data_IF_742503060280
#
_entry.id   IF_742503060280
#
_cell.length_a   1.000
_cell.length_b   1.000
_cell.length_c   1.000
_cell.angle_alpha   90.00
_cell.angle_beta   90.00
_cell.angle_gamma   90.00
#
_symmetry.space_group_name_H-M   'P 1'
#
loop_
_entity.id
_entity.type
_entity.pdbx_description
1 polymer ?
#
# COMPACT_ATOMS: atom_id res chain seq x y z
N UNK A 1 -13.91 2.40 10.04
CA UNK A 1 -12.73 1.13 9.82
C UNK A 1 -11.62 1.05 10.96
N UNK A 2 -10.98 2.14 10.10
CA UNK A 2 -9.66 2.51 11.82
C UNK A 2 -9.87 2.48 13.22
N UNK A 3 -11.15 2.59 12.93
CA UNK A 3 -11.97 2.46 15.07
C UNK A 3 -12.21 1.05 15.33
N UNK A 4 -12.58 0.52 14.62
CA UNK A 4 -13.28 -0.76 14.60
C UNK A 4 -12.47 -1.97 15.61
N UNK A 5 -13.10 -3.20 15.37
CA UNK A 5 -12.09 -4.44 16.14
C UNK A 5 -11.27 -5.15 15.02
N UNK A 6 -11.42 -4.69 13.49
CA UNK A 6 -10.46 -4.95 12.61
C UNK A 6 -8.64 -4.77 13.23
N UNK A 7 -8.15 -5.70 12.70
CA UNK A 7 -6.43 -5.76 12.89
C UNK A 7 -5.78 -5.46 11.35
N UNK A 8 -6.36 -5.32 10.57
CA UNK A 8 -6.00 -4.83 8.87
C UNK A 8 -7.13 -4.07 8.28
N UNK A 9 -6.59 -2.90 7.84
CA UNK A 9 -7.38 -2.07 7.05
C UNK A 9 -6.66 -2.18 5.81
N UNK A 10 -7.55 -2.95 4.94
CA UNK A 10 -6.88 -2.75 3.19
C UNK A 10 -7.80 -1.79 2.54
N UNK A 11 -7.08 -0.85 1.64
CA UNK A 11 -7.37 0.20 0.60
C UNK A 11 -6.63 0.44 -0.05
N UNK A 12 -7.18 1.23 -1.49
CA UNK A 12 -6.44 1.53 -2.38
C UNK A 12 -5.71 2.69 -2.61
N UNK A 13 -4.72 2.39 -2.10
CA UNK A 13 -3.43 3.37 -1.85
C UNK A 13 -2.61 3.79 -2.93
N UNK A 14 -3.49 3.37 -4.21
CA UNK A 14 -2.77 3.82 -5.68
C UNK A 14 -3.24 4.76 -5.81
N UNK A 15 -4.73 5.11 -5.54
CA UNK A 15 -5.43 6.30 -6.48
C UNK A 15 -6.09 7.53 -5.03
N UNK A 16 -6.71 6.45 -3.90
CA UNK A 16 -6.96 7.09 -2.99
C UNK A 16 -6.43 7.55 -1.53
N UNK A 17 -4.89 7.27 -1.74
CA UNK A 17 -4.24 7.82 -0.72
C UNK A 17 -4.35 9.15 0.27
N UNK A 18 -4.82 10.30 -0.77
CA UNK A 18 -5.01 11.66 -0.23
C UNK A 18 -6.22 11.85 0.40
N UNK A 19 -6.72 11.01 0.17
CA UNK A 19 -8.51 10.50 1.37
C UNK A 19 -7.97 9.69 2.30
N UNK A 20 -7.78 8.48 2.34
CA UNK A 20 -6.96 8.40 3.70
C UNK A 20 -6.08 8.99 4.79
N UNK A 21 -5.31 9.75 4.06
CA UNK A 21 -4.45 10.41 5.09
C UNK A 21 -4.98 11.99 5.71
N UNK A 22 -6.33 12.05 5.21
CA UNK A 22 -7.03 12.84 5.94
C UNK A 22 -7.65 12.46 7.95
N UNK A 23 -7.49 11.33 7.35
CA UNK A 23 -7.77 10.58 8.89
C UNK A 23 -6.30 10.33 9.99
N UNK A 24 -5.60 11.30 9.23
CA UNK A 24 -4.22 11.52 10.68
C UNK A 24 -4.39 10.96 11.80
N UNK A 25 -4.89 11.33 12.44
CA UNK A 25 -5.09 11.01 13.89
C UNK A 25 -5.41 9.96 14.40
N UNK A 26 -6.79 8.81 13.52
CA UNK A 26 -7.01 7.56 13.23
C UNK A 26 -6.11 6.49 12.62
N UNK A 27 -5.14 6.95 11.63
CA UNK A 27 -3.93 6.21 11.38
C UNK A 27 -2.75 5.95 12.04
N UNK A 28 -2.30 7.10 12.90
CA UNK A 28 -1.77 7.29 14.06
C UNK A 28 -1.79 6.16 15.04
N UNK A 29 -3.16 6.21 15.77
CA UNK A 29 -3.95 4.89 16.80
C UNK A 29 -3.93 3.97 16.45
N UNK A 30 -4.12 3.65 14.76
CA UNK A 30 -4.03 2.26 14.38
C UNK A 30 -2.64 1.48 14.09
N UNK A 31 -1.70 2.09 14.04
CA UNK A 31 -0.60 1.90 13.84
C UNK A 31 0.22 1.55 15.36
N UNK A 32 -0.03 2.21 15.95
CA UNK A 32 0.34 2.62 17.47
C UNK A 32 -0.03 1.55 18.14
N UNK A 33 -1.41 0.89 18.20
CA UNK A 33 -2.07 -0.18 18.65
C UNK A 33 -1.39 -1.77 18.02
N UNK A 34 -0.14 -1.32 16.95
CA UNK A 34 0.78 -2.86 16.49
C UNK A 34 -0.49 -3.31 15.24
N UNK A 35 -1.69 -2.50 14.70
CA UNK A 35 -2.18 -2.78 13.76
C UNK A 35 -1.49 -3.18 12.06
N UNK A 36 -2.28 -3.37 11.38
CA UNK A 36 -1.53 -2.99 9.74
C UNK A 36 -2.26 -2.36 9.16
N UNK A 37 -1.47 -1.43 8.53
CA UNK A 37 -1.94 -0.93 7.00
C UNK A 37 -1.82 -1.97 5.61
N UNK A 38 -2.74 -2.70 4.72
CA UNK A 38 -2.54 -3.37 3.70
C UNK A 38 -2.59 -2.08 2.59
N UNK A 39 -1.28 -1.97 1.69
CA UNK A 39 -1.10 -0.41 0.72
C UNK A 39 -1.57 -1.09 0.03
N UNK A 40 -2.82 -0.89 -0.60
CA UNK A 40 -3.34 -1.21 -2.15
C UNK A 40 -2.77 -1.04 -3.28
N UNK A 41 -1.67 -0.64 -3.11
CA UNK A 41 -0.32 0.13 -4.28
C UNK A 41 -0.58 -0.16 -5.67
N UNK A 42 -0.22 -1.65 -5.82
CA UNK A 42 -0.26 -1.92 -7.01
C UNK A 42 -1.76 -2.08 -7.75
N UNK A 43 -1.38 -1.04 -9.21
CA UNK A 43 -2.79 -0.65 -9.75
C UNK A 43 -3.70 -1.94 -10.28
N UNK A 44 -4.83 -1.85 -10.22
CA UNK A 44 -5.67 -3.39 -10.94
C UNK A 44 -7.34 -2.77 -11.77
N UNK A 45 -7.16 -1.06 -12.07
CA UNK A 45 -7.87 -0.48 -12.25
C UNK A 45 -8.15 -0.42 -13.81
N UNK A 46 -6.85 0.28 -14.03
CA UNK A 46 -6.66 0.39 -15.72
C UNK A 46 -5.62 -0.11 -16.05
N UNK A 47 -5.67 -0.80 -17.14
CA UNK A 47 -4.47 -1.87 -17.61
C UNK A 47 -3.66 -0.71 -18.33
N UNK A 48 -3.13 0.48 -18.81
CA UNK A 48 -2.66 1.13 -18.68
C UNK A 48 -1.79 1.59 -17.75
N UNK A 49 -1.79 1.25 -16.73
CA UNK A 49 -1.06 1.54 -15.03
C UNK A 49 -0.38 0.35 -14.84
N UNK A 50 -1.21 -0.59 -15.04
CA UNK A 50 -0.53 -2.26 -14.93
C UNK A 50 0.49 -2.34 -16.36
N UNK A 51 0.60 -1.70 -16.61
CA UNK A 51 1.61 -1.91 -17.96
C UNK A 51 2.55 -0.72 -17.57
N UNK A 52 2.28 0.34 -17.49
CA UNK A 52 3.70 1.62 -17.44
C UNK A 52 4.61 1.21 -15.95
N UNK A 53 3.69 0.63 -15.09
CA UNK A 53 4.22 0.48 -13.82
C UNK A 53 5.32 -0.43 -13.60
N UNK A 54 6.21 -0.26 -12.67
CA UNK A 54 7.33 -1.24 -12.16
C UNK A 54 7.62 -1.47 -10.95
N UNK A 55 8.19 -2.19 -10.20
CA UNK A 55 8.02 -2.06 -8.80
C UNK A 55 9.31 -1.42 -8.08
N UNK A 56 9.94 -0.53 -9.00
CA UNK A 56 10.94 0.52 -7.99
C UNK A 56 9.91 1.94 -8.38
N UNK A 57 9.10 2.24 -9.21
CA UNK A 57 8.12 3.29 -9.55
C UNK A 57 7.20 3.01 -8.49
N UNK A 58 6.40 2.05 -7.81
CA UNK A 58 5.58 1.22 -6.87
C UNK A 58 6.23 1.49 -6.00
N UNK A 59 7.04 0.99 -5.27
CA UNK A 59 8.10 1.42 -4.41
C UNK A 59 8.85 2.81 -3.82
N UNK A 60 9.03 3.77 -4.99
CA UNK A 60 9.04 4.80 -4.91
C UNK A 60 8.14 5.71 -4.12
N UNK A 61 6.51 5.36 -5.18
CA UNK A 61 5.30 5.74 -5.21
C UNK A 61 4.68 5.06 -3.06
N UNK A 62 5.37 4.29 -3.01
CA UNK A 62 4.97 3.96 -1.53
C UNK A 62 5.70 4.31 -0.39
N UNK A 63 6.91 4.71 -0.77
CA UNK A 63 7.63 5.77 0.08
C UNK A 63 7.34 7.23 0.38
N UNK A 64 6.94 7.89 -0.81
CA UNK A 64 6.56 9.11 -0.96
C UNK A 64 4.72 9.12 0.44
N UNK A 65 4.53 8.75 -0.15
CA UNK A 65 2.89 8.41 0.99
C UNK A 65 3.35 8.04 2.56
N UNK A 66 4.44 6.99 2.38
CA UNK A 66 4.94 6.68 3.85
C UNK A 66 5.43 7.39 4.69
N UNK A 67 6.30 8.67 3.96
CA UNK A 67 6.30 9.64 4.22
C UNK A 67 5.53 10.74 4.87
N UNK A 68 4.54 10.71 4.40
CA UNK A 68 3.39 11.72 4.43
C UNK A 68 2.58 11.04 6.25
N UNK A 69 2.71 9.52 6.02
CA UNK A 69 2.44 8.90 7.39
C UNK A 69 3.69 9.41 8.71
N UNK A 70 4.90 9.64 8.07
CA UNK A 70 6.09 9.63 9.27
C UNK A 70 5.84 11.18 9.58
N UNK A 71 5.35 12.49 8.67
CA UNK A 71 5.22 13.30 9.34
C UNK A 71 3.89 13.88 10.43
N UNK A 72 3.27 12.47 11.00
CA UNK A 72 2.37 12.23 11.83
C UNK A 72 3.43 12.08 13.34
N UNK A 73 4.28 11.95 12.87
CA UNK A 73 5.32 11.48 13.91
C UNK A 73 4.92 9.52 14.50
N UNK A 74 4.96 9.36 13.11
CA UNK A 74 5.53 7.59 13.26
C UNK A 74 6.78 7.54 12.65
N UNK A 75 8.00 6.69 13.21
CA UNK A 75 9.26 6.67 12.63
C UNK A 75 8.90 5.37 11.42
N UNK A 76 9.59 5.49 9.98
CA UNK A 76 9.40 4.46 8.72
C UNK A 76 9.63 3.41 9.11
N UNK A 77 10.20 2.98 10.00
CA UNK A 77 10.54 1.78 10.52
C UNK A 77 9.31 0.76 11.29
N UNK A 78 8.73 1.13 12.03
CA UNK A 78 7.49 1.51 12.32
C UNK A 78 6.33 1.16 11.30
N UNK A 79 6.38 2.56 10.48
CA UNK A 79 5.07 2.34 9.08
C UNK A 79 5.40 0.92 8.83
N UNK A 80 7.00 0.25 8.29
CA UNK A 80 7.51 -0.49 7.60
C UNK A 80 6.95 -1.89 8.19
N UNK A 81 7.26 -2.22 9.34
CA UNK A 81 6.94 -3.13 10.18
C UNK A 81 5.44 -3.35 10.11
N UNK A 82 4.68 -2.43 9.94
CA UNK A 82 3.24 -2.67 10.14
C UNK A 82 1.95 -2.59 8.44
N UNK A 83 2.91 -3.07 7.75
CA UNK A 83 2.48 -2.69 6.42
C UNK A 83 2.53 -3.96 5.62
N UNK A 84 1.23 -4.08 4.91
CA UNK A 84 1.58 -5.63 3.73
C UNK A 84 1.22 -4.28 2.14
N UNK A 85 2.23 -5.20 1.48
CA UNK A 85 2.18 -4.60 -0.29
C UNK A 85 0.88 -5.74 -0.61
N UNK A 86 -0.37 -4.38 -1.21
CA UNK A 86 -1.29 -5.60 -2.10
C UNK A 86 -1.99 -5.26 -3.53
N UNK A 87 -2.60 -5.10 -4.09
CA UNK A 87 -3.08 -5.22 -5.25
C UNK A 87 -3.98 -4.18 -4.69
N UNK A 88 -4.83 -2.67 -5.24
CA UNK A 88 -5.52 -2.03 -5.52
C UNK A 88 -6.74 -2.49 -4.85
N UNK A 89 -7.06 -3.27 -5.88
CA UNK A 89 -8.07 -4.68 -5.87
C UNK A 89 -8.20 -5.71 -6.42
N UNK A 90 -9.15 -6.74 -6.33
CA UNK A 90 -9.21 -8.23 -6.54
C UNK A 90 -9.00 -7.97 -8.35
N UNK A 91 -8.34 -9.10 -9.11
CA UNK A 91 -7.81 -9.39 -10.54
C UNK A 91 -8.94 -10.02 -11.14
N UNK A 92 -9.84 -9.83 -10.68
CA UNK A 92 -11.49 -10.95 -11.11
C UNK A 92 -11.84 -10.75 -12.55
N UNK A 93 -11.62 -9.19 -12.86
CA UNK A 93 -11.75 -8.91 -14.12
C UNK A 93 -11.14 -8.28 -15.32
N UNK A 94 -9.40 -9.10 -14.37
CA UNK A 94 -8.28 -8.56 -15.56
C UNK A 94 -8.33 -9.71 -16.72
N UNK A 95 -7.46 -9.50 -17.46
CA UNK A 95 -6.80 -11.05 -18.08
C UNK A 95 -6.06 -11.51 -17.38
N UNK A 96 -5.59 -13.26 -17.76
CA UNK A 96 -4.97 -13.87 -17.10
C UNK A 96 -3.32 -13.29 -17.00
N UNK A 97 -3.23 -12.37 -18.22
CA UNK A 97 -2.01 -11.77 -18.42
C UNK A 97 -1.59 -11.18 -16.91
N UNK A 98 -2.81 -10.15 -17.66
CA UNK A 98 -2.79 -9.09 -16.42
C UNK A 98 -2.89 -9.32 -14.76
N UNK A 99 -3.76 -10.14 -14.66
CA UNK A 99 -3.73 -10.49 -13.67
C UNK A 99 -2.43 -10.89 -12.63
N UNK A 100 -1.40 -12.06 -13.38
CA UNK A 100 -0.06 -12.84 -12.83
C UNK A 100 0.54 -11.33 -12.78
N UNK A 101 0.62 -10.37 -13.85
CA UNK A 101 1.78 -9.84 -13.72
C UNK A 101 1.11 -8.66 -12.55
N UNK A 102 0.20 -8.06 -12.04
CA UNK A 102 0.05 -7.86 -10.77
C UNK A 102 0.13 -8.19 -9.58
N UNK A 103 0.12 -9.92 -9.64
CA UNK A 103 0.46 -10.57 -8.33
C UNK A 103 2.34 -10.78 -8.87
N UNK A 104 3.35 -10.41 -9.73
CA UNK A 104 4.51 -10.48 -9.58
C UNK A 104 4.90 -9.17 -9.03
N UNK A 105 4.31 -8.22 -9.69
CA UNK A 105 4.50 -6.59 -9.36
C UNK A 105 4.30 -6.07 -7.72
N UNK A 106 3.35 -7.39 -7.44
CA UNK A 106 3.50 -6.86 -5.80
C UNK A 106 3.80 -7.71 -5.04
N UNK A 107 4.62 -8.74 -5.26
CA UNK A 107 5.78 -9.81 -4.82
C UNK A 107 7.16 -8.88 -5.03
N UNK A 108 7.10 -8.02 -5.84
CA UNK A 108 8.53 -7.60 -6.69
C UNK A 108 8.85 -6.53 -5.55
N UNK A 109 7.61 -5.23 -5.29
CA UNK A 109 7.50 -4.06 -4.50
C UNK A 109 7.45 -4.63 -3.24
N UNK A 110 7.14 -5.98 -2.44
CA UNK A 110 7.49 -6.00 -0.86
C UNK A 110 8.55 -6.64 -1.08
N UNK A 111 9.41 -7.12 -2.11
CA UNK A 111 10.88 -7.04 -1.82
C UNK A 111 11.76 -6.16 -2.37
N UNK A 112 11.51 -5.44 -3.02
CA UNK A 112 12.42 -3.92 -3.06
C UNK A 112 12.28 -3.20 -1.86
N UNK A 113 10.91 -3.07 -1.18
CA UNK A 113 11.26 -2.57 -0.25
C UNK A 113 11.84 -2.90 1.28
N UNK A 114 12.10 -4.13 1.31
CA UNK A 114 12.97 -5.23 2.41
C UNK A 114 14.35 -4.89 2.13
N UNK A 115 14.73 -4.88 0.80
CA UNK A 115 15.91 -4.59 0.10
C UNK A 115 16.48 -3.12 0.43
N UNK A 116 15.73 -1.90 0.84
CA UNK A 116 15.81 -0.55 0.97
C UNK A 116 15.88 0.16 2.35
N UNK A 117 15.75 -0.85 2.99
CA UNK A 117 15.14 -0.63 4.99
C UNK A 117 15.59 -1.50 5.31
#
# INVERSE_FOLDING_TARGET
ILESSADIVSFDAYSYFDRFILYSDQIKKFIESGRIIAWGIVPTSKHEDIERETADSLAALWKDKAAEIESLGIDMSVILAHSLITPSCGTGSLSLEHATRVLELTKDVSARLRENF
#
